data_IF_809912744121
#
_entry.id   IF_809912744121
#
_cell.length_a   1.000
_cell.length_b   1.000
_cell.length_c   1.000
_cell.angle_alpha   90.00
_cell.angle_beta   90.00
_cell.angle_gamma   90.00
#
_symmetry.space_group_name_H-M   'P 1'
#
loop_
_entity.id
_entity.type
_entity.pdbx_description
1 polymer ?
#
# COMPACT_ATOMS: atom_id res chain seq x y z
N UNK A 1 1.92 -7.91 13.10
CA UNK A 1 1.43 -7.72 11.68
C UNK A 1 2.12 -9.15 10.87
N UNK A 2 1.26 -10.01 10.57
CA UNK A 2 2.26 -11.44 9.79
C UNK A 2 2.24 -10.83 7.87
N UNK A 3 3.01 -11.56 7.35
CA UNK A 3 3.19 -11.40 5.94
C UNK A 3 1.15 -11.94 5.39
N UNK A 4 1.18 -12.97 6.53
CA UNK A 4 -0.19 -13.53 5.76
C UNK A 4 -1.77 -12.71 6.05
N UNK A 5 -2.07 -11.74 7.15
CA UNK A 5 -2.51 -10.85 7.56
C UNK A 5 -2.24 -9.40 6.77
N UNK A 6 -1.04 -9.08 6.31
CA UNK A 6 -0.99 -8.03 5.65
C UNK A 6 -1.45 -8.75 3.97
N UNK A 7 -1.20 -9.76 3.51
CA UNK A 7 -2.04 -9.90 2.21
C UNK A 7 -3.35 -9.95 1.86
N UNK A 8 -4.00 -9.50 3.24
CA UNK A 8 -5.41 -9.35 2.62
C UNK A 8 -5.66 -8.10 2.39
N UNK A 9 -5.10 -7.35 2.70
CA UNK A 9 -5.19 -5.82 1.97
C UNK A 9 -3.83 -5.46 1.78
N UNK A 10 -2.88 -5.77 1.73
CA UNK A 10 -1.84 -4.61 1.09
C UNK A 10 -1.51 -5.00 -0.36
N UNK A 11 -1.74 -3.88 -1.35
CA UNK A 11 -1.58 -3.98 -2.96
C UNK A 11 -3.40 -4.96 -3.04
N UNK A 12 -3.66 -5.39 -2.23
CA UNK A 12 -4.76 -6.12 -2.68
C UNK A 12 -5.82 -5.47 -3.84
N UNK A 13 -6.65 -5.77 -4.92
CA UNK A 13 -7.75 -4.88 -5.76
C UNK A 13 -8.95 -5.97 -5.44
N UNK A 14 -9.88 -4.74 -5.72
CA UNK A 14 -11.62 -6.04 -4.97
C UNK A 14 -11.48 -7.25 -6.30
N UNK A 15 -10.95 -7.18 -7.55
CA UNK A 15 -11.41 -8.30 -8.02
C UNK A 15 -9.70 -9.35 -8.10
N UNK A 16 -8.45 -8.75 -7.89
CA UNK A 16 -7.36 -9.78 -7.60
C UNK A 16 -7.35 -10.75 -6.58
N UNK A 17 -5.85 -11.33 -6.56
CA UNK A 17 -5.78 -12.07 -5.24
C UNK A 17 -3.86 -11.73 -5.35
N UNK A 18 -3.74 -11.72 -3.57
CA UNK A 18 -2.45 -11.99 -3.56
C UNK A 18 -2.18 -13.06 -3.54
N UNK A 19 -0.60 -13.90 -4.64
CA UNK A 19 -0.37 -14.64 -5.00
C UNK A 19 0.92 -15.05 -3.86
N UNK A 20 1.47 -13.57 -3.50
CA UNK A 20 2.71 -13.71 -2.36
C UNK A 20 2.91 -12.93 -2.13
N UNK A 21 3.30 -12.82 -0.48
CA UNK A 21 3.53 -11.65 0.21
C UNK A 21 4.78 -12.12 1.33
N UNK A 22 5.45 -11.37 1.12
CA UNK A 22 7.28 -11.60 1.97
C UNK A 22 7.42 -10.23 2.14
N UNK A 23 7.88 -9.93 3.90
CA UNK A 23 8.09 -8.93 4.77
C UNK A 23 8.85 -9.37 5.46
N UNK A 24 10.39 -8.66 5.31
CA UNK A 24 11.14 -8.74 6.35
C UNK A 24 11.17 -7.08 6.55
N UNK A 25 10.41 -6.83 8.39
CA UNK A 25 10.24 -5.18 8.82
C UNK A 25 11.39 -4.93 9.31
N UNK A 26 12.63 -4.81 8.81
CA UNK A 26 13.66 -4.18 9.17
C UNK A 26 14.45 -3.11 8.61
N UNK A 27 15.02 -2.26 9.09
CA UNK A 27 16.02 -1.08 8.09
C UNK A 27 16.96 -1.44 6.94
N UNK A 28 16.44 -1.21 5.88
CA UNK A 28 17.40 -2.23 4.56
C UNK A 28 16.94 -3.57 4.00
N UNK A 29 15.82 -4.15 5.04
CA UNK A 29 15.07 -5.46 4.81
C UNK A 29 13.82 -4.51 4.04
N UNK A 30 12.66 -5.31 3.18
CA UNK A 30 12.15 -5.11 2.30
C UNK A 30 10.58 -6.00 2.16
N UNK A 31 10.32 -6.09 1.20
CA UNK A 31 8.76 -6.76 0.94
C UNK A 31 8.43 -6.99 -0.06
N UNK A 32 8.10 -8.27 -0.83
CA UNK A 32 7.62 -8.07 -1.94
C UNK A 32 5.87 -8.72 -2.01
N UNK A 33 5.00 -8.35 -3.28
CA UNK A 33 3.94 -8.33 -2.95
C UNK A 33 3.46 -8.98 -4.21
N UNK A 34 3.30 -10.31 -4.40
CA UNK A 34 2.36 -10.01 -6.08
C UNK A 34 0.88 -10.52 -6.01
N UNK A 35 0.11 -9.66 -6.69
CA UNK A 35 -1.36 -9.92 -7.00
C UNK A 35 -1.63 -10.18 -8.44
N UNK A 36 -2.68 -10.89 -8.56
CA UNK A 36 -2.75 -11.00 -9.97
C UNK A 36 -4.35 -10.65 -10.45
N UNK A 37 -4.21 -10.06 -11.60
CA UNK A 37 -5.54 -9.09 -11.26
C UNK A 37 -5.91 -9.74 -13.37
N UNK A 38 -7.25 -9.34 -13.59
CA UNK A 38 -7.58 -9.27 -14.75
C UNK A 38 -7.06 -8.16 -15.33
N UNK A 39 -6.62 -8.45 -16.97
CA UNK A 39 -6.14 -7.73 -18.11
C UNK A 39 -7.10 -6.70 -18.31
N UNK A 40 -8.57 -6.35 -18.43
CA UNK A 40 -9.55 -5.67 -18.44
C UNK A 40 -10.64 -6.21 -17.71
N UNK A 41 -11.92 -5.33 -17.22
CA UNK A 41 -13.30 -5.46 -16.74
C UNK A 41 -13.58 -6.71 -18.00
N UNK A 42 -14.06 -7.71 -17.17
CA UNK A 42 -14.96 -9.16 -17.76
C UNK A 42 -13.96 -9.83 -18.89
N UNK A 43 -12.30 -9.52 -18.66
CA UNK A 43 -11.21 -10.49 -19.43
C UNK A 43 -11.36 -11.79 -18.71
N UNK A 44 -11.16 -13.05 -19.12
CA UNK A 44 -10.59 -13.95 -18.74
C UNK A 44 -8.73 -14.12 -18.25
N UNK A 45 -8.27 -13.22 -19.42
CA UNK A 45 -6.48 -12.92 -19.22
C UNK A 45 -6.54 -12.31 -17.45
N UNK A 46 -5.06 -13.29 -17.05
CA UNK A 46 -4.83 -12.21 -16.15
C UNK A 46 -3.37 -12.28 -16.28
N UNK A 47 -2.92 -10.80 -15.37
CA UNK A 47 -1.78 -10.81 -15.05
C UNK A 47 -1.01 -10.32 -14.31
N UNK A 48 0.07 -10.75 -13.35
CA UNK A 48 0.87 -10.12 -12.34
C UNK A 48 1.62 -9.18 -11.72
N UNK A 49 1.64 -8.68 -10.78
CA UNK A 49 1.96 -7.42 -10.55
C UNK A 49 2.59 -7.46 -9.35
N UNK A 50 3.81 -6.95 -9.37
CA UNK A 50 5.13 -7.15 -8.41
C UNK A 50 5.75 -5.80 -8.13
N UNK A 51 4.74 -5.74 -6.30
CA UNK A 51 5.29 -4.37 -5.35
C UNK A 51 6.07 -4.85 -5.10
N UNK A 52 7.49 -4.20 -4.92
CA UNK A 52 8.60 -4.13 -4.09
C UNK A 52 8.93 -3.25 -3.34
N UNK A 53 8.99 -3.27 -1.83
CA UNK A 53 9.52 -2.21 -1.18
C UNK A 53 10.75 -2.07 -0.25
N UNK A 54 11.23 -1.45 0.02
CA UNK A 54 12.76 -1.12 0.48
C UNK A 54 12.32 -0.49 1.71
N UNK A 55 12.52 -0.45 3.25
CA UNK A 55 12.54 -0.18 4.24
C UNK A 55 13.32 1.32 4.52
N UNK A 56 13.42 2.33 4.56
CA UNK A 56 14.66 3.45 4.96
C UNK A 56 14.67 3.73 6.10
N UNK A 57 13.09 4.05 6.91
CA UNK A 57 13.19 4.60 7.95
C UNK A 57 12.13 3.19 8.70
N UNK A 58 12.27 3.31 10.18
CA UNK A 58 11.51 2.25 10.58
C UNK A 58 11.30 2.94 12.64
N UNK A 59 10.24 4.23 12.60
CA UNK A 59 10.19 4.67 14.25
C UNK A 59 8.91 3.93 14.25
N UNK A 60 8.83 2.49 14.98
CA UNK A 60 7.84 1.86 15.47
C UNK A 60 6.93 2.51 16.64
N UNK A 61 5.78 2.65 17.03
CA UNK A 61 4.49 2.76 15.55
C UNK A 61 4.54 4.10 14.92
N UNK A 62 5.32 5.00 14.88
CA UNK A 62 5.23 6.08 15.03
C UNK A 62 5.68 6.54 13.39
N UNK A 63 6.40 6.08 12.83
CA UNK A 63 6.63 6.73 11.44
C UNK A 63 7.29 5.25 10.80
N UNK A 64 7.26 5.44 9.45
CA UNK A 64 7.65 4.20 8.66
C UNK A 64 8.08 5.01 7.23
N UNK A 65 9.06 5.00 6.60
CA UNK A 65 9.34 5.38 5.06
C UNK A 65 9.99 4.13 4.64
N UNK A 66 9.71 3.59 3.07
CA UNK A 66 10.20 2.82 2.00
C UNK A 66 10.02 2.97 0.78
N UNK A 67 11.34 2.81 0.34
CA UNK A 67 11.47 2.81 -1.03
C UNK A 67 10.10 1.75 -1.90
N UNK A 68 9.34 2.32 -3.32
CA UNK A 68 8.84 1.32 -3.53
C UNK A 68 8.92 1.60 -4.96
N UNK A 69 8.71 0.20 -5.89
CA UNK A 69 9.03 0.24 -7.30
C UNK A 69 7.85 -1.24 -7.66
N UNK A 70 7.23 -0.45 -8.78
CA UNK A 70 6.00 -1.64 -9.66
C UNK A 70 6.48 -1.68 -10.33
N UNK A 71 7.78 -3.46 -10.18
CA UNK A 71 8.18 -3.38 -11.44
C UNK A 71 7.72 -4.10 -12.67
N UNK A 72 6.20 -4.05 -12.71
CA UNK A 72 5.39 -4.57 -13.62
C UNK A 72 4.83 -3.05 -15.18
N UNK A 73 5.29 -1.76 -14.16
CA UNK A 73 5.03 -0.27 -14.93
C UNK A 73 6.58 -0.15 -14.91
N UNK A 74 7.22 -0.01 -13.87
CA UNK A 74 8.89 0.55 -13.98
C UNK A 74 9.67 -0.15 -13.16
N UNK A 75 10.78 0.25 -13.53
CA UNK A 75 12.32 0.34 -12.62
C UNK A 75 12.45 1.30 -11.60
N UNK A 76 11.65 2.14 -11.92
CA UNK A 76 12.01 3.40 -11.30
C UNK A 76 11.79 3.01 -10.04
N UNK A 77 12.28 4.19 -8.86
CA UNK A 77 11.88 3.90 -7.80
C UNK A 77 11.05 4.96 -6.75
N UNK A 78 9.79 5.21 -5.96
CA UNK A 78 9.62 6.42 -5.26
C UNK A 78 9.62 5.96 -4.43
N UNK A 79 9.16 7.45 -3.19
CA UNK A 79 9.12 7.37 -1.89
C UNK A 79 7.64 7.48 -1.68
N UNK A 80 7.75 6.19 -0.25
CA UNK A 80 6.31 6.46 0.30
C UNK A 80 6.61 6.64 2.41
N UNK A 81 6.01 7.24 2.54
CA UNK A 81 6.38 8.08 4.12
C UNK A 81 4.48 7.80 4.84
N UNK A 82 4.74 7.02 6.02
CA UNK A 82 3.43 6.40 6.82
C UNK A 82 4.03 7.04 7.80
N UNK A 83 2.98 7.93 8.50
CA UNK A 83 3.21 8.57 10.25
C UNK A 83 1.93 8.16 10.97
N UNK A 84 2.28 8.10 11.88
CA UNK A 84 1.03 7.80 12.40
C UNK A 84 1.33 8.50 14.15
N UNK A 85 0.04 9.62 14.00
CA UNK A 85 -0.07 9.70 15.29
C UNK A 85 -1.32 9.67 16.21
N UNK A 86 -0.88 8.96 18.01
CA UNK A 86 -1.90 8.51 18.32
C UNK A 86 -3.18 9.46 18.68
N UNK A 87 -4.47 9.62 18.40
CA UNK A 87 -5.49 10.50 18.87
C UNK A 87 -6.39 10.32 20.18
N UNK A 88 -6.02 9.00 21.18
CA UNK A 88 -6.00 8.64 21.91
C UNK A 88 -5.83 6.96 22.27
N UNK A 89 -6.25 6.45 23.72
CA UNK A 89 -5.71 5.07 23.55
C UNK A 89 -6.08 3.79 23.03
N UNK A 90 -7.27 4.06 21.65
CA UNK A 90 -7.68 3.02 20.73
C UNK A 90 -7.87 3.97 19.49
N UNK A 91 -7.33 5.20 19.38
CA UNK A 91 -7.36 6.33 17.83
C UNK A 91 -6.39 6.72 17.19
N UNK A 92 -6.25 6.13 16.39
CA UNK A 92 -4.80 7.21 15.47
C UNK A 92 -5.21 7.55 14.07
N UNK A 93 -4.35 8.51 13.98
CA UNK A 93 -4.51 9.46 12.68
C UNK A 93 -3.02 8.63 11.86
N UNK A 94 -3.56 8.90 10.81
CA UNK A 94 -2.44 7.90 9.65
C UNK A 94 -2.41 9.10 8.27
N UNK A 95 -1.06 9.58 8.40
CA UNK A 95 -0.88 9.98 7.31
C UNK A 95 0.12 9.34 6.02
N UNK A 96 0.12 8.93 5.11
CA UNK A 96 0.24 8.44 3.61
C UNK A 96 1.23 9.40 3.00
N UNK A 97 2.06 9.95 2.48
CA UNK A 97 2.53 10.76 1.60
C UNK A 97 3.48 9.88 0.64
N UNK A 98 2.95 10.19 -0.96
CA UNK A 98 4.08 9.42 -1.66
C UNK A 98 4.72 10.11 -3.19
N UNK A 99 5.66 10.30 -2.47
CA UNK A 99 6.35 11.40 -3.68
C UNK A 99 7.03 10.70 -4.96
N UNK A 100 5.77 11.12 -5.80
CA UNK A 100 5.87 10.53 -6.97
C UNK A 100 6.87 11.44 -7.96
N UNK A 101 7.33 12.62 -7.72
CA UNK A 101 8.22 13.67 -8.51
C UNK A 101 7.48 14.28 -9.25
N UNK A 102 8.02 15.18 -10.04
CA UNK A 102 7.17 16.26 -10.83
C UNK A 102 7.40 16.39 -12.10
N UNK A 103 7.61 14.90 -13.11
CA UNK A 103 7.67 14.96 -14.28
C UNK A 103 6.13 14.82 -14.65
N UNK A 104 5.90 14.80 -16.21
CA UNK A 104 4.62 14.95 -16.43
C UNK A 104 3.82 13.26 -15.96
N UNK A 105 4.90 12.78 -16.31
CA UNK A 105 4.54 10.85 -15.62
C UNK A 105 3.54 11.04 -14.66
N UNK A 106 4.65 11.36 -13.89
CA UNK A 106 4.35 11.52 -12.10
C UNK A 106 2.65 12.07 -11.99
N UNK A 107 2.37 13.31 -12.82
CA UNK A 107 1.13 13.73 -12.82
C UNK A 107 -0.18 13.26 -13.15
N UNK A 108 0.08 12.32 -14.53
CA UNK A 108 -0.52 11.61 -14.88
C UNK A 108 -1.10 10.20 -14.04
N UNK A 109 -0.23 9.79 -13.31
CA UNK A 109 -0.70 8.33 -12.49
C UNK A 109 -0.69 9.22 -11.01
N UNK A 110 -1.07 10.49 -10.45
CA UNK A 110 -0.96 11.01 -9.06
C UNK A 110 -2.45 9.97 -8.98
N UNK A 111 -3.67 10.45 -9.57
CA UNK A 111 -5.07 10.43 -8.75
C UNK A 111 -5.16 9.18 -9.12
N UNK A 112 -4.41 7.82 -9.90
CA UNK A 112 -4.96 6.49 -9.86
C UNK A 112 -3.80 5.57 -8.41
N UNK A 113 -2.95 6.43 -8.49
CA UNK A 113 -1.99 6.34 -7.31
C UNK A 113 -2.48 6.61 -5.83
N UNK A 114 -3.26 7.83 -6.09
CA UNK A 114 -4.22 7.98 -4.88
C UNK A 114 -5.25 7.40 -4.53
N UNK A 115 -6.24 7.61 -5.61
CA UNK A 115 -7.09 6.02 -5.52
C UNK A 115 -6.61 4.41 -4.65
N UNK A 116 -5.78 3.87 -5.51
CA UNK A 116 -4.86 2.83 -4.73
C UNK A 116 -4.33 2.63 -3.52
N UNK A 117 -4.14 3.53 -2.89
CA UNK A 117 -4.22 3.88 -1.51
C UNK A 117 -5.06 4.11 -0.61
N UNK A 118 -5.75 4.86 -1.02
CA UNK A 118 -7.53 4.98 -0.21
C UNK A 118 -7.79 3.96 -0.29
N UNK A 119 -8.35 2.85 -1.18
CA UNK A 119 -9.08 1.41 -1.24
C UNK A 119 -7.90 0.55 -0.67
N UNK A 120 -6.66 0.30 -0.37
CA UNK A 120 -5.76 -0.18 0.14
C UNK A 120 -5.91 -0.21 1.56
N UNK A 121 -6.25 1.08 2.04
CA UNK A 121 -6.40 2.01 3.51
C UNK A 121 -7.51 1.16 3.90
N UNK A 122 -9.02 1.02 3.43
CA UNK A 122 -9.95 0.73 3.55
C UNK A 122 -9.75 -0.52 3.91
N UNK A 123 -9.58 -1.49 2.92
CA UNK A 123 -9.44 -2.46 2.82
C UNK A 123 -8.61 -2.79 4.08
N UNK A 124 -7.50 -2.53 4.26
CA UNK A 124 -6.80 -2.64 5.82
C UNK A 124 -7.26 -1.81 7.18
N UNK A 125 -8.29 -1.25 6.97
CA UNK A 125 -9.62 -1.22 8.38
C UNK A 125 -10.39 -2.07 8.70
N UNK A 126 -11.01 -2.94 7.58
CA UNK A 126 -11.87 -3.57 7.14
C UNK A 126 -11.24 -5.20 8.28
N UNK A 127 -10.53 -5.38 7.69
CA UNK A 127 -9.51 -6.44 7.70
C UNK A 127 -8.84 -6.60 9.46
N UNK A 128 -7.68 -5.20 10.05
CA UNK A 128 -7.60 -5.44 10.87
C UNK A 128 -8.71 -4.86 12.17
N UNK A 129 -9.52 -4.12 11.93
CA UNK A 129 -10.43 -3.79 13.17
C UNK A 129 -12.11 -4.05 12.24
N UNK A 130 -12.39 -4.97 12.71
CA UNK A 130 -13.92 -5.60 12.25
C UNK A 130 -14.70 -4.85 13.34
N UNK A 131 -15.09 -4.46 13.16
CA UNK A 131 -16.66 -3.40 14.07
C UNK A 131 -16.35 -1.75 14.36
N UNK A 132 -14.85 -1.50 14.14
CA UNK A 132 -14.86 0.04 14.45
C UNK A 132 -15.74 0.92 13.19
N UNK A 133 -16.83 1.48 13.45
CA UNK A 133 -17.44 2.93 12.71
C UNK A 133 -16.60 3.55 12.08
N UNK A 134 -16.60 3.33 10.75
CA UNK A 134 -15.79 4.14 10.06
C UNK A 134 -16.22 6.27 10.24
N UNK A 135 -15.53 6.45 11.08
CA UNK A 135 -15.46 7.97 10.92
C UNK A 135 -14.62 8.52 9.72
N UNK A 136 -14.67 8.36 8.70
CA UNK A 136 -14.02 9.07 7.71
C UNK A 136 -14.29 10.27 7.20
N UNK A 137 -13.98 11.41 7.21
CA UNK A 137 -13.58 12.97 7.01
C UNK A 137 -12.71 13.13 5.91
N UNK A 138 -13.32 13.42 4.71
CA UNK A 138 -12.68 13.95 3.44
C UNK A 138 -12.43 15.61 3.86
N UNK A 139 -11.56 16.06 3.65
CA UNK A 139 -11.19 17.18 3.49
C UNK A 139 -10.92 17.63 1.47
#
# INVERSE_FOLDING_TARGET
MTPGQASRFLFRTRTGNVMRCEIVPEIGGGFTVTDRRPAADGDESVFDVVHMGKYTELTRPKRIAFDLTVLTYTEDTTKVVVEIAPLGPQACEMTLIHELGATEAARMVEETTRKGWLNMLQLMERELFPGASACISSA
#
